data_IF_179978209381
#
_entry.id   IF_179978209381
#
_cell.length_a   1.000
_cell.length_b   1.000
_cell.length_c   1.000
_cell.angle_alpha   90.00
_cell.angle_beta   90.00
_cell.angle_gamma   90.00
#
_symmetry.space_group_name_H-M   'P 1'
#
loop_
_entity.id
_entity.type
_entity.pdbx_description
1 polymer ?
#
# COMPACT_ATOMS: atom_id res chain seq x y z
N UNK A 1 -23.56 -5.49 20.02
CA UNK A 1 -23.35 -5.81 18.53
C UNK A 1 -21.92 -5.27 18.14
N UNK A 2 -21.14 -4.76 19.02
CA UNK A 2 -19.71 -4.65 18.89
C UNK A 2 -18.26 -5.72 18.59
N UNK A 3 -18.69 -6.85 18.67
CA UNK A 3 -18.55 -8.49 18.97
C UNK A 3 -18.20 -8.99 17.83
N UNK A 4 -19.51 -8.51 16.80
CA UNK A 4 -19.43 -9.21 15.55
C UNK A 4 -18.42 -9.02 14.29
N UNK A 5 -18.47 -7.04 14.15
CA UNK A 5 -17.38 -6.50 13.67
C UNK A 5 -16.01 -6.64 13.49
N UNK A 6 -15.68 -7.11 14.75
CA UNK A 6 -14.30 -7.42 15.36
C UNK A 6 -13.60 -9.12 14.84
N UNK A 7 -14.77 -9.58 14.79
CA UNK A 7 -14.46 -11.51 14.98
C UNK A 7 -14.21 -11.29 12.89
N UNK A 8 -15.06 -10.65 12.30
CA UNK A 8 -15.26 -10.19 11.01
C UNK A 8 -13.72 -9.84 9.79
N UNK A 9 -13.40 -8.96 10.79
CA UNK A 9 -11.61 -8.34 10.26
C UNK A 9 -10.85 -9.05 10.72
N UNK A 10 -10.95 -9.78 11.75
CA UNK A 10 -10.15 -10.57 11.90
C UNK A 10 -10.12 -11.71 10.99
N UNK A 11 -11.18 -12.56 10.80
CA UNK A 11 -11.19 -13.21 10.17
C UNK A 11 -11.02 -13.12 8.15
N UNK A 12 -10.91 -11.74 8.00
CA UNK A 12 -10.85 -11.52 6.72
C UNK A 12 -8.84 -11.19 6.34
N UNK A 13 -8.30 -10.47 7.80
CA UNK A 13 -6.91 -10.47 7.73
C UNK A 13 -6.36 -11.96 8.00
N UNK A 14 -6.73 -12.96 7.96
CA UNK A 14 -6.37 -14.00 8.74
C UNK A 14 -5.91 -15.23 7.44
N UNK A 15 -4.48 -14.43 6.78
CA UNK A 15 -4.39 -15.34 5.42
C UNK A 15 -4.16 -16.67 5.48
N UNK A 16 -4.93 -17.61 4.78
CA UNK A 16 -4.85 -19.08 4.93
C UNK A 16 -3.28 -19.20 4.71
N UNK A 17 -2.53 -20.44 6.06
CA UNK A 17 -1.41 -20.71 5.61
C UNK A 17 -1.42 -22.27 4.53
N UNK A 18 -1.22 -22.08 3.39
CA UNK A 18 -1.24 -23.47 2.63
C UNK A 18 0.01 -23.74 2.78
N UNK A 19 1.26 -23.71 3.73
CA UNK A 19 2.19 -24.53 3.85
C UNK A 19 1.69 -25.96 4.06
N UNK A 20 0.51 -26.47 4.50
CA UNK A 20 0.58 -27.51 5.12
C UNK A 20 -0.14 -28.95 4.21
N UNK A 21 -0.70 -28.77 3.09
CA UNK A 21 -1.08 -30.00 2.36
C UNK A 21 -0.94 -30.00 0.96
N UNK A 22 0.84 -29.66 0.37
CA UNK A 22 1.58 -30.05 -0.78
C UNK A 22 2.92 -30.20 -0.40
N UNK A 23 3.11 -31.21 -0.04
CA UNK A 23 4.67 -31.16 0.67
C UNK A 23 5.06 -32.11 -0.32
N UNK A 24 5.48 -31.81 -1.56
CA UNK A 24 6.79 -32.34 -2.46
C UNK A 24 7.41 -31.81 -3.38
N UNK A 25 7.49 -30.54 -2.99
CA UNK A 25 8.93 -30.09 -4.29
C UNK A 25 10.02 -29.41 -2.91
N UNK A 26 11.68 -29.97 -3.77
CA UNK A 26 12.70 -29.97 -2.76
C UNK A 26 13.38 -29.30 -1.77
N UNK A 27 13.50 -29.31 -0.47
CA UNK A 27 13.83 -28.04 0.58
C UNK A 27 14.67 -27.10 0.31
N UNK A 28 15.70 -27.47 -0.88
CA UNK A 28 16.79 -26.53 -0.97
C UNK A 28 16.63 -25.33 -1.78
N UNK A 29 15.24 -25.17 -2.70
CA UNK A 29 15.28 -23.71 -2.65
C UNK A 29 14.90 -22.50 -2.01
N UNK A 30 14.36 -22.96 -1.28
CA UNK A 30 13.78 -22.19 -0.54
C UNK A 30 14.40 -21.52 0.77
N UNK A 31 15.96 -22.32 0.75
CA UNK A 31 17.16 -22.21 2.13
C UNK A 31 18.29 -21.22 1.18
N UNK A 32 18.10 -20.95 -0.28
CA UNK A 32 19.12 -20.55 -0.85
C UNK A 32 18.52 -19.07 -1.31
N UNK A 33 16.95 -18.14 -1.20
CA UNK A 33 16.52 -17.13 -0.84
C UNK A 33 17.05 -16.74 0.78
N UNK A 34 17.13 -17.04 1.66
CA UNK A 34 17.38 -16.78 3.14
C UNK A 34 18.40 -16.67 3.21
N UNK A 35 19.46 -17.13 2.43
CA UNK A 35 20.55 -17.31 3.05
C UNK A 35 21.76 -15.91 2.16
N UNK A 36 20.61 -15.16 1.17
CA UNK A 36 21.85 -14.40 0.53
C UNK A 36 21.57 -13.11 1.44
N UNK A 37 20.43 -12.96 2.52
CA UNK A 37 20.21 -12.09 3.53
C UNK A 37 21.45 -11.68 4.92
N UNK A 38 21.77 -13.19 5.24
CA UNK A 38 22.96 -12.89 6.29
C UNK A 38 24.53 -13.60 6.25
N UNK A 39 24.91 -12.75 5.62
CA UNK A 39 26.77 -13.68 5.17
C UNK A 39 27.32 -12.36 5.23
N UNK A 40 28.07 -12.11 6.02
CA UNK A 40 29.33 -10.92 6.53
C UNK A 40 30.84 -11.31 5.66
N UNK A 41 30.87 -10.85 4.64
CA UNK A 41 32.35 -10.47 4.45
C UNK A 41 32.51 -8.97 3.15
N UNK A 42 33.15 -8.00 4.37
CA UNK A 42 34.80 -8.47 4.03
C UNK A 42 35.02 -6.47 5.27
N UNK A 43 35.28 -7.07 6.30
CA UNK A 43 36.46 -6.26 6.89
C UNK A 43 38.05 -6.30 6.40
N UNK A 44 38.47 -5.29 5.98
CA UNK A 44 39.96 -5.15 6.21
C UNK A 44 40.54 -4.20 5.28
N UNK A 45 40.68 -2.68 5.74
CA UNK A 45 42.29 -2.49 6.22
C UNK A 45 42.14 -1.58 7.56
N UNK A 46 43.33 -1.66 7.94
CA UNK A 46 43.97 -1.02 9.48
C UNK A 46 44.39 0.17 8.73
N UNK A 47 44.65 1.22 10.25
CA UNK A 47 45.46 1.30 11.56
C UNK A 47 45.48 2.75 11.65
N UNK A 48 44.90 3.55 13.19
CA UNK A 48 45.57 3.64 13.82
C UNK A 48 45.04 4.45 15.22
N UNK A 49 44.78 4.14 16.14
CA UNK A 49 44.03 4.54 17.67
C UNK A 49 44.19 5.89 18.27
N UNK A 50 42.60 5.99 19.05
CA UNK A 50 42.69 6.84 20.28
C UNK A 50 41.07 6.37 21.28
N UNK A 51 41.10 5.33 21.91
CA UNK A 51 40.66 5.94 23.12
C UNK A 51 39.40 6.43 23.10
N UNK A 52 37.63 5.78 23.19
CA UNK A 52 37.00 5.09 24.09
C UNK A 52 35.76 6.22 24.53
N UNK A 53 34.60 5.92 24.40
CA UNK A 53 33.20 5.67 24.33
C UNK A 53 32.09 5.01 23.59
N UNK A 54 32.09 4.29 24.39
CA UNK A 54 30.84 3.14 23.44
C UNK A 54 29.66 3.39 23.51
N UNK A 55 29.28 3.99 22.06
CA UNK A 55 27.83 3.28 22.13
C UNK A 55 27.58 2.08 21.55
N UNK A 56 26.58 1.61 21.89
CA UNK A 56 25.98 0.28 21.91
C UNK A 56 24.84 0.50 21.37
N UNK A 57 24.98 0.06 19.66
CA UNK A 57 24.21 0.07 19.15
C UNK A 57 23.68 -1.06 18.42
N UNK A 58 22.79 -2.01 19.12
CA UNK A 58 22.34 -2.95 18.56
C UNK A 58 21.44 -3.21 17.94
N UNK A 59 21.86 -3.20 16.52
CA UNK A 59 21.16 -3.89 14.92
C UNK A 59 20.25 -5.01 15.06
N UNK A 60 19.21 -4.83 16.16
CA UNK A 60 18.74 -6.24 16.33
C UNK A 60 17.08 -5.98 16.08
N UNK A 61 16.64 -6.85 14.94
CA UNK A 61 15.24 -6.59 14.55
C UNK A 61 14.56 -7.62 15.63
N UNK A 62 13.68 -6.90 16.91
CA UNK A 62 12.23 -7.66 17.84
C UNK A 62 11.48 -8.88 17.09
N UNK A 63 12.10 -9.72 17.91
CA UNK A 63 11.18 -11.17 17.33
C UNK A 63 9.30 -11.14 17.89
N UNK A 64 8.26 -10.94 16.93
CA UNK A 64 7.55 -11.35 16.48
C UNK A 64 6.80 -10.37 15.61
N UNK A 65 7.06 -11.41 14.35
CA UNK A 65 6.41 -10.93 13.08
C UNK A 65 5.61 -11.91 12.54
N UNK A 66 3.64 -11.44 12.96
CA UNK A 66 3.29 -12.63 12.40
C UNK A 66 3.51 -12.66 10.93
N UNK A 67 3.09 -14.36 10.56
CA UNK A 67 3.11 -14.61 9.21
C UNK A 67 2.40 -14.07 8.16
N UNK A 68 0.94 -13.46 8.71
CA UNK A 68 0.09 -13.16 7.72
C UNK A 68 0.72 -11.23 6.96
N UNK A 69 1.25 -10.54 8.11
CA UNK A 69 2.36 -9.18 7.54
C UNK A 69 3.72 -9.71 6.43
N UNK A 70 4.62 -10.79 6.97
CA UNK A 70 5.39 -10.76 6.29
C UNK A 70 4.93 -11.46 4.50
N UNK A 71 3.87 -12.00 4.41
CA UNK A 71 3.60 -11.86 2.71
C UNK A 71 3.08 -10.09 2.36
N UNK A 72 2.29 -9.51 2.85
CA UNK A 72 2.32 -8.39 2.57
C UNK A 72 3.46 -7.34 2.34
N UNK A 73 4.30 -7.49 3.27
CA UNK A 73 5.50 -6.72 3.70
C UNK A 73 6.51 -7.30 2.22
N UNK A 74 6.12 -8.45 2.15
CA UNK A 74 7.21 -8.99 0.74
C UNK A 74 7.29 -8.80 -0.51
N UNK A 75 5.39 -8.20 -0.49
CA UNK A 75 4.84 -7.86 -1.70
C UNK A 75 5.14 -6.70 -2.12
N UNK A 76 5.26 -5.47 -1.33
CA UNK A 76 4.81 -4.02 -1.17
C UNK A 76 6.58 -3.64 -1.11
N UNK A 77 7.70 -3.97 -0.95
CA UNK A 77 8.63 -3.41 -0.86
C UNK A 77 9.31 -2.32 -1.83
N UNK A 78 8.47 -1.12 -2.49
CA UNK A 78 9.47 -0.38 -3.78
C UNK A 78 10.80 0.37 -2.94
N UNK A 79 11.00 0.18 -2.07
CA UNK A 79 12.64 0.89 -1.95
C UNK A 79 12.88 -0.97 -1.47
N UNK A 80 14.24 -0.84 -1.74
CA UNK A 80 15.24 -1.65 -0.91
C UNK A 80 15.31 -2.56 -0.14
N UNK A 81 15.62 -1.28 1.00
CA UNK A 81 15.81 -0.84 2.54
C UNK A 81 14.62 0.01 2.99
N UNK A 82 14.00 0.16 3.88
CA UNK A 82 13.26 1.31 4.69
C UNK A 82 14.14 2.72 5.27
N UNK A 83 15.15 2.60 4.98
CA UNK A 83 16.43 3.99 3.98
C UNK A 83 15.78 4.81 3.86
N UNK A 84 15.37 4.25 2.49
CA UNK A 84 15.13 5.23 1.24
C UNK A 84 16.06 5.34 0.22
N UNK A 85 17.42 4.74 0.96
CA UNK A 85 18.57 4.80 -0.19
C UNK A 85 18.62 4.34 -1.85
N UNK A 86 18.33 2.99 -1.86
CA UNK A 86 17.68 2.80 -2.86
C UNK A 86 16.05 2.49 -3.77
N UNK A 87 15.93 2.13 -5.04
CA UNK A 87 14.83 1.96 -5.37
C UNK A 87 15.12 0.47 -5.53
N UNK A 88 13.62 -0.48 -5.52
CA UNK A 88 13.30 -1.67 -5.68
C UNK A 88 13.01 -1.80 -7.08
N UNK A 89 13.65 -1.63 -7.53
CA UNK A 89 13.10 -1.60 -9.33
C UNK A 89 12.09 -3.26 -9.82
N UNK A 90 12.52 -3.78 -9.33
CA UNK A 90 11.73 -5.18 -9.54
C UNK A 90 10.07 -4.91 -9.20
N UNK A 91 10.47 -4.73 -7.56
CA UNK A 91 8.95 -4.33 -6.72
C UNK A 91 8.40 -3.29 -8.26
N UNK A 92 8.91 -1.97 -8.10
CA UNK A 92 8.20 -0.96 -9.14
C UNK A 92 8.09 -1.65 -10.21
N UNK A 93 8.39 -2.45 -11.21
CA UNK A 93 8.42 -3.15 -12.67
C UNK A 93 7.22 -4.12 -11.97
N UNK A 94 7.19 -4.68 -11.28
CA UNK A 94 5.79 -5.89 -10.99
C UNK A 94 4.76 -5.06 -10.38
N UNK A 95 4.36 -3.77 -9.97
CA UNK A 95 2.99 -3.14 -9.48
C UNK A 95 2.92 -2.07 -10.81
N UNK A 96 3.71 -1.71 -11.25
CA UNK A 96 3.39 -0.39 -12.72
C UNK A 96 3.50 -1.02 -13.70
N UNK A 97 4.57 -1.57 -14.29
CA UNK A 97 5.50 -1.75 -15.32
C UNK A 97 5.41 -2.98 -16.27
N UNK A 98 4.82 -4.04 -15.38
CA UNK A 98 4.95 -5.41 -15.73
C UNK A 98 3.65 -5.55 -17.54
N UNK A 99 4.64 -6.76 -18.02
CA UNK A 99 3.92 -6.98 -19.33
C UNK A 99 2.74 -7.63 -18.62
N UNK A 100 1.38 -8.36 -20.16
CA UNK A 100 0.64 -8.54 -19.61
C UNK A 100 0.38 -9.77 -19.11
N UNK A 101 1.41 -10.92 -19.20
CA UNK A 101 1.68 -11.88 -18.91
C UNK A 101 1.97 -12.29 -17.56
N UNK A 102 3.32 -10.95 -16.99
CA UNK A 102 3.40 -10.66 -15.52
C UNK A 102 2.50 -10.17 -14.94
N UNK A 103 1.43 -9.10 -15.16
CA UNK A 103 0.32 -8.49 -14.56
C UNK A 103 -0.61 -9.72 -14.41
N UNK A 104 -1.01 -10.37 -14.97
CA UNK A 104 -1.94 -11.69 -14.61
C UNK A 104 -1.31 -12.33 -13.75
N UNK A 105 0.08 -12.76 -13.53
CA UNK A 105 0.74 -13.61 -12.53
C UNK A 105 0.58 -12.90 -11.40
N UNK A 106 0.92 -11.59 -11.11
CA UNK A 106 0.26 -11.16 -9.98
C UNK A 106 -1.02 -10.88 -9.83
N UNK A 107 -1.68 -10.51 -10.62
CA UNK A 107 -3.37 -10.69 -10.12
C UNK A 107 -3.63 -11.97 -9.13
N UNK A 108 -3.08 -13.17 -9.94
CA UNK A 108 -3.32 -14.24 -9.73
C UNK A 108 -2.76 -14.65 -8.18
N UNK A 109 -2.00 -14.38 -8.21
CA UNK A 109 -0.85 -14.13 -6.98
C UNK A 109 -2.02 -13.40 -5.59
N UNK A 110 -2.54 -12.56 -6.42
CA UNK A 110 -3.25 -11.52 -5.26
C UNK A 110 -4.58 -12.19 -4.90
N UNK A 111 -5.04 -12.80 -5.85
CA UNK A 111 -6.92 -13.80 -5.67
C UNK A 111 -6.40 -14.68 -5.14
N UNK A 112 -5.34 -15.52 -5.24
CA UNK A 112 -4.80 -16.76 -4.31
C UNK A 112 -4.61 -16.67 -2.73
N UNK A 113 -4.62 -15.58 -2.67
CA UNK A 113 -4.02 -14.79 -1.31
C UNK A 113 -5.17 -13.78 -0.61
N UNK A 114 -5.55 -13.22 -1.31
CA UNK A 114 -6.53 -11.95 -0.67
C UNK A 114 -7.99 -12.15 -1.30
N UNK A 115 -8.40 -13.13 -2.34
CA UNK A 115 -9.69 -12.68 -2.68
C UNK A 115 -11.36 -13.51 -1.08
N UNK A 116 -10.88 -14.12 -0.84
CA UNK A 116 -11.74 -14.42 0.31
C UNK A 116 -11.37 -13.28 1.81
N UNK A 117 -10.53 -12.60 1.78
CA UNK A 117 -10.78 -11.63 2.62
C UNK A 117 -11.80 -10.38 1.59
N UNK A 118 -11.59 -10.01 0.84
CA UNK A 118 -12.14 -9.27 -0.02
C UNK A 118 -13.83 -9.62 -0.09
N UNK A 119 -13.94 -10.75 -0.66
CA UNK A 119 -15.22 -11.38 -0.17
C UNK A 119 -15.98 -11.61 1.00
N UNK A 120 -15.12 -11.29 2.02
CA UNK A 120 -15.50 -10.98 3.14
C UNK A 120 -16.12 -9.73 3.69
N UNK A 121 -15.32 -8.97 3.48
CA UNK A 121 -15.61 -7.57 3.26
C UNK A 121 -16.10 -6.70 2.30
N UNK A 122 -16.56 -7.61 1.08
CA UNK A 122 -17.41 -7.22 -0.23
C UNK A 122 -18.67 -6.99 0.33
N UNK A 123 -19.41 -5.97 -0.46
CA UNK A 123 -20.90 -5.88 -0.66
C UNK A 123 -21.67 -6.53 -0.16
N UNK A 124 -22.18 -7.69 -0.88
CA UNK A 124 -22.85 -8.90 -0.33
C UNK A 124 -22.82 -8.92 1.42
N UNK A 125 -21.67 -9.26 1.88
CA UNK A 125 -21.64 -9.95 3.21
C UNK A 125 -21.44 -8.26 4.50
N UNK A 126 -20.50 -7.28 3.34
CA UNK A 126 -20.34 -5.99 4.41
C UNK A 126 -20.93 -4.87 3.60
N UNK A 127 -22.34 -4.53 3.61
CA UNK A 127 -23.26 -3.81 2.65
C UNK A 127 -23.15 -1.91 2.98
N UNK A 128 -22.42 -1.90 4.29
CA UNK A 128 -22.52 -0.74 4.62
C UNK A 128 -20.91 -0.39 4.18
N UNK A 129 -20.18 0.63 3.70
CA UNK A 129 -18.78 1.05 3.29
C UNK A 129 -18.31 1.74 4.61
N UNK A 130 -18.19 1.43 5.29
CA UNK A 130 -17.42 2.05 6.48
C UNK A 130 -15.96 1.74 7.10
N UNK A 131 -15.43 2.49 7.28
CA UNK A 131 -13.65 2.00 7.79
C UNK A 131 -13.92 1.62 9.60
N UNK A 132 -15.06 1.88 10.37
CA UNK A 132 -14.81 1.38 11.96
C UNK A 132 -14.58 -0.03 12.17
N UNK A 133 -15.31 -0.54 11.51
CA UNK A 133 -14.38 -1.96 11.81
C UNK A 133 -13.12 -2.31 11.84
N UNK A 134 -11.83 -1.83 11.23
CA UNK A 134 -11.04 -1.87 10.77
C UNK A 134 -9.94 -0.72 11.64
N UNK A 135 -10.69 0.35 12.01
CA UNK A 135 -10.38 1.69 12.83
C UNK A 135 -10.44 0.77 14.38
N UNK A 136 -11.44 -0.13 14.49
CA UNK A 136 -11.45 -0.71 16.09
C UNK A 136 -10.59 -1.33 16.10
N UNK A 137 -10.36 -2.40 14.80
CA UNK A 137 -9.14 -3.54 15.05
C UNK A 137 -8.07 -2.62 15.37
N UNK A 138 -7.58 -1.62 14.54
CA UNK A 138 -6.25 -0.78 14.76
C UNK A 138 -6.25 -0.25 16.06
N UNK A 139 -7.08 0.16 16.31
CA UNK A 139 -6.95 0.35 17.74
C UNK A 139 -6.75 -0.47 18.93
N UNK A 140 -7.21 -1.53 18.85
CA UNK A 140 -7.06 -2.94 19.49
C UNK A 140 -5.51 -3.37 19.11
N UNK A 141 -5.00 -3.41 18.28
CA UNK A 141 -3.62 -3.53 17.91
C UNK A 141 -2.69 -2.85 19.00
N UNK A 142 -3.25 -1.17 18.34
CA UNK A 142 -2.13 -0.57 18.87
C UNK A 142 -1.98 -0.42 20.74
N UNK A 143 -3.88 -0.87 21.53
CA UNK A 143 -3.39 -0.97 22.78
C UNK A 143 -2.95 -2.51 23.22
N UNK A 144 -2.69 -3.77 22.29
CA UNK A 144 -2.42 -4.66 22.93
C UNK A 144 -0.43 -4.18 22.74
N UNK A 145 0.03 -3.19 22.03
CA UNK A 145 1.56 -2.73 22.09
C UNK A 145 1.53 -1.73 22.93
N UNK A 146 0.71 -1.14 23.89
CA UNK A 146 0.48 -0.06 24.29
C UNK A 146 2.16 0.76 25.21
N UNK A 147 3.19 -0.49 25.52
CA UNK A 147 4.36 -0.47 25.72
C UNK A 147 5.42 -0.81 24.63
N UNK A 148 4.94 -0.75 23.25
CA UNK A 148 5.72 -0.70 22.35
C UNK A 148 6.36 0.11 21.46
N UNK A 149 6.92 0.36 20.77
CA UNK A 149 7.04 1.61 19.78
C UNK A 149 5.52 1.96 18.64
N UNK A 150 5.10 1.19 18.98
CA UNK A 150 3.42 1.11 17.34
C UNK A 150 3.84 0.68 16.30
N UNK A 151 4.82 -0.13 16.19
CA UNK A 151 5.46 -1.18 15.23
C UNK A 151 4.30 -2.00 14.07
N UNK A 152 3.92 -2.77 15.35
CA UNK A 152 3.04 -3.53 15.28
C UNK A 152 1.22 -2.75 14.31
N UNK A 153 1.26 -2.36 15.15
CA UNK A 153 -0.34 -0.93 14.56
C UNK A 153 0.60 -0.17 13.08
N UNK A 154 1.34 0.46 13.43
CA UNK A 154 1.67 0.92 11.86
C UNK A 154 1.70 -0.11 10.76
N UNK A 155 2.31 -1.21 11.17
CA UNK A 155 2.20 -2.07 9.99
C UNK A 155 0.51 -2.54 9.58
N UNK A 156 0.27 -2.80 10.50
CA UNK A 156 -1.30 -3.32 10.17
C UNK A 156 -2.16 -2.34 9.39
N UNK A 157 -2.04 -1.13 9.98
CA UNK A 157 -2.36 0.11 8.90
C UNK A 157 -2.07 0.28 7.75
N UNK A 158 -0.95 -0.39 7.27
CA UNK A 158 -0.23 -0.30 5.99
C UNK A 158 -0.89 -0.86 5.29
N UNK A 159 -0.78 -2.62 5.93
CA UNK A 159 -1.88 -4.13 5.55
C UNK A 159 -3.04 -3.82 5.04
N UNK A 160 -3.90 -3.01 5.74
CA UNK A 160 -5.23 -2.60 5.58
C UNK A 160 -5.34 -1.85 4.36
N UNK A 161 -4.37 -0.61 4.17
CA UNK A 161 -4.70 0.34 3.14
C UNK A 161 -4.46 -0.49 2.03
N UNK A 162 -3.33 -1.21 1.73
CA UNK A 162 -3.37 -1.95 0.32
C UNK A 162 -4.68 -3.01 0.30
N UNK A 163 -4.60 -3.83 1.34
CA UNK A 163 -6.04 -4.83 1.29
C UNK A 163 -7.10 -3.84 0.68
N UNK A 164 -7.62 -2.86 1.27
CA UNK A 164 -8.21 -2.17 0.78
C UNK A 164 -8.55 -1.36 -0.46
N UNK A 165 -6.96 -0.75 -0.99
CA UNK A 165 -6.96 -0.29 -1.94
C UNK A 165 -6.67 -1.22 -3.61
N UNK A 166 -5.52 -1.84 -2.94
CA UNK A 166 -4.62 -2.15 -3.96
C UNK A 166 -5.21 -3.88 -4.54
N UNK A 167 -5.37 -4.36 -3.56
CA UNK A 167 -5.64 -5.62 -4.06
C UNK A 167 -7.13 -5.57 -4.28
N UNK A 168 -8.00 -4.97 -4.34
CA UNK A 168 -9.33 -5.10 -5.70
C UNK A 168 -8.82 -4.65 -6.47
N UNK A 169 -7.94 -3.70 -6.67
CA UNK A 169 -7.47 -3.42 -8.49
C UNK A 169 -6.64 -4.01 -9.28
N UNK A 170 -5.94 -4.93 -8.47
CA UNK A 170 -5.59 -6.17 -9.31
C UNK A 170 -6.48 -7.47 -9.50
N UNK A 171 -7.78 -7.91 -8.51
CA UNK A 171 -8.46 -8.95 -8.64
C UNK A 171 -9.78 -8.48 -9.64
N UNK A 172 -10.48 -7.44 -9.58
CA UNK A 172 -11.34 -6.94 -9.83
C UNK A 172 -11.31 -6.50 -11.62
N UNK A 173 -10.22 -6.55 -12.52
CA UNK A 173 -10.32 -5.52 -13.49
C UNK A 173 -11.17 -5.11 -14.58
N UNK A 174 -12.28 -6.18 -14.15
CA UNK A 174 -13.48 -5.94 -15.71
C UNK A 174 -14.08 -4.76 -14.81
N UNK A 175 -14.58 -4.31 -15.83
CA UNK A 175 -15.98 -3.49 -15.35
C UNK A 175 -16.86 -3.58 -14.94
N UNK A 176 -17.29 -4.74 -14.35
CA UNK A 176 -18.73 -5.32 -13.88
C UNK A 176 -17.42 -5.41 -12.25
N UNK A 177 -16.34 -6.24 -12.17
CA UNK A 177 -15.52 -6.17 -10.47
C UNK A 177 -15.26 -4.42 -10.78
N UNK A 178 -15.36 -3.61 -11.52
CA UNK A 178 -14.55 -2.29 -10.91
C UNK A 178 -15.86 -1.21 -10.19
N UNK A 179 -17.44 -1.71 -10.70
CA UNK A 179 -18.02 -1.25 -10.19
C UNK A 179 -17.95 -1.38 -8.29
N UNK A 180 -17.75 -2.57 -7.71
CA UNK A 180 -17.52 -3.34 -6.47
C UNK A 180 -16.15 -2.34 -6.17
N UNK A 181 -14.98 -2.27 -7.09
CA UNK A 181 -13.92 -1.33 -6.44
C UNK A 181 -14.07 0.27 -6.24
N UNK A 182 -14.46 0.68 -7.41
CA UNK A 182 -15.58 2.12 -7.06
C UNK A 182 -16.26 2.55 -5.88
N UNK A 183 -17.30 1.68 -6.40
CA UNK A 183 -18.55 2.19 -4.80
C UNK A 183 -18.39 1.52 -3.47
N UNK A 184 -17.47 0.49 -3.02
CA UNK A 184 -17.51 0.02 -2.07
C UNK A 184 -15.55 0.05 -1.44
N UNK A 185 -15.07 -0.83 -2.22
CA UNK A 185 -13.54 -0.54 -1.38
C UNK A 185 -12.75 0.61 -1.45
N UNK A 186 -12.94 1.59 -2.09
CA UNK A 186 -12.44 2.89 -2.03
C UNK A 186 -13.42 3.58 -1.09
N UNK A 187 -14.79 3.13 -1.06
CA UNK A 187 -15.61 4.02 0.08
C UNK A 187 -14.92 3.94 1.48
N UNK A 188 -14.60 2.88 1.67
CA UNK A 188 -14.09 2.24 2.85
C UNK A 188 -12.18 2.48 2.61
N UNK A 189 -11.54 2.25 1.85
CA UNK A 189 -9.97 3.01 1.80
C UNK A 189 -9.90 4.52 2.02
N UNK A 190 -10.88 5.02 1.61
CA UNK A 190 -10.64 6.89 1.71
C UNK A 190 -11.44 7.10 3.13
N UNK A 191 -12.44 6.50 3.45
CA UNK A 191 -12.46 6.63 4.84
C UNK A 191 -11.44 5.98 6.14
N UNK A 192 -10.95 4.98 5.83
CA UNK A 192 -9.86 4.92 6.33
C UNK A 192 -8.65 5.81 6.76
N UNK A 193 -8.12 5.67 5.54
CA UNK A 193 -7.59 6.77 5.69
C UNK A 193 -7.18 7.82 5.85
N UNK A 194 -8.27 9.08 5.44
CA UNK A 194 -9.09 10.24 5.78
C UNK A 194 -8.91 10.59 7.39
N UNK A 195 -9.76 9.17 8.14
CA UNK A 195 -9.91 8.83 10.14
C UNK A 195 -7.94 8.60 10.21
N UNK A 196 -7.60 7.95 9.88
CA UNK A 196 -5.55 7.94 10.05
C UNK A 196 -5.27 9.11 9.45
N UNK A 197 -5.11 9.96 8.86
CA UNK A 197 -4.46 11.60 8.74
C UNK A 197 -5.98 12.67 9.16
N UNK A 198 -6.10 12.30 10.42
CA UNK A 198 -7.33 13.12 11.45
C UNK A 198 -6.89 13.25 12.68
N UNK A 199 -7.63 14.25 13.69
CA UNK A 199 -7.69 14.32 15.01
C UNK A 199 -8.21 13.03 15.64
N UNK A 200 -8.63 12.21 14.91
CA UNK A 200 -9.79 11.13 14.94
C UNK A 200 -9.13 9.55 15.03
N UNK A 201 -7.72 9.43 14.67
CA UNK A 201 -6.98 8.23 14.75
C UNK A 201 -6.55 7.40 15.88
N UNK A 202 -6.79 6.06 15.74
CA UNK A 202 -6.78 5.60 16.77
C UNK A 202 -4.81 5.48 17.23
N UNK A 203 -4.38 6.03 16.07
CA UNK A 203 -2.64 5.54 16.11
C UNK A 203 -1.55 7.35 15.08
N UNK A 204 -1.01 7.53 16.34
CA UNK A 204 -0.65 8.78 15.60
C UNK A 204 0.64 8.46 14.30
N UNK A 205 -0.29 9.39 12.96
CA UNK A 205 0.64 9.49 11.39
C UNK A 205 1.46 7.95 11.57
N UNK A 206 0.73 6.85 11.46
CA UNK A 206 1.17 5.70 10.94
C UNK A 206 2.36 5.69 9.50
N UNK A 207 1.66 6.69 8.82
CA UNK A 207 3.09 7.18 7.82
C UNK A 207 4.40 7.37 7.72
N UNK A 208 4.63 7.92 9.15
CA UNK A 208 5.74 8.41 9.79
C UNK A 208 6.55 7.72 10.59
N UNK A 209 5.99 6.20 10.92
CA UNK A 209 6.31 5.74 11.93
C UNK A 209 7.98 4.97 11.47
N UNK A 210 9.45 5.17 12.45
CA UNK A 210 10.66 5.27 12.25
C UNK A 210 10.73 3.65 11.38
N UNK A 211 10.35 2.95 10.73
CA UNK A 211 10.12 1.66 10.02
C UNK A 211 10.53 2.22 8.57
N UNK A 212 9.43 3.15 8.46
CA UNK A 212 9.53 3.44 7.32
C UNK A 212 9.41 4.97 6.81
N UNK A 213 10.02 5.82 7.91
CA UNK A 213 9.49 7.17 7.60
C UNK A 213 10.25 7.88 6.31
N UNK A 214 12.00 7.28 6.25
CA UNK A 214 12.49 8.11 5.02
C UNK A 214 12.11 6.82 3.90
N UNK A 215 11.28 6.22 3.71
CA UNK A 215 11.00 5.23 2.57
C UNK A 215 9.20 5.73 1.79
N UNK A 216 9.63 6.58 1.01
CA UNK A 216 8.40 6.91 -0.11
C UNK A 216 7.44 5.77 -0.77
N UNK A 217 8.57 4.63 -0.75
CA UNK A 217 7.76 3.17 -1.09
C UNK A 217 6.48 2.97 -0.21
N UNK A 218 6.85 2.75 1.10
CA UNK A 218 5.82 2.37 2.34
C UNK A 218 4.93 3.44 1.73
N UNK A 219 5.30 4.67 2.19
CA UNK A 219 4.22 5.74 2.59
C UNK A 219 3.71 6.06 1.19
N UNK A 220 4.17 6.16 0.32
CA UNK A 220 2.62 5.55 -0.14
C UNK A 220 1.80 5.08 -0.71
N UNK A 221 1.97 4.29 -0.35
CA UNK A 221 0.47 3.09 0.01
C UNK A 221 -0.43 3.86 0.91
N UNK A 222 -0.13 4.66 1.97
CA UNK A 222 -1.39 5.33 2.57
C UNK A 222 -1.62 6.84 2.05
N UNK A 223 -0.95 6.83 0.84
CA UNK A 223 -1.54 8.00 -0.35
C UNK A 223 -2.13 7.84 -1.40
N UNK A 224 -2.35 6.59 -1.95
CA UNK A 224 -3.02 6.35 -3.18
C UNK A 224 -4.62 6.50 -2.76
N UNK A 225 -4.93 5.93 -1.77
CA UNK A 225 -6.74 6.04 -1.73
C UNK A 225 -6.70 7.19 -1.72
N UNK A 226 -6.22 8.54 -1.20
CA UNK A 226 -6.94 10.00 -1.47
C UNK A 226 -6.52 10.08 -3.02
N UNK A 227 -5.63 10.11 -3.46
CA UNK A 227 -5.29 10.27 -5.48
C UNK A 227 -6.15 9.52 -6.05
N UNK A 228 -6.46 7.98 -5.15
CA UNK A 228 -7.87 7.49 -6.27
C UNK A 228 -9.31 8.07 -5.86
N UNK A 229 -9.67 9.27 -5.27
CA UNK A 229 -10.56 9.66 -4.81
C UNK A 229 -11.46 10.48 -5.94
N UNK A 230 -12.56 11.07 -5.82
CA UNK A 230 -12.91 11.96 -7.24
C UNK A 230 -14.00 13.28 -6.23
N UNK A 231 -12.83 13.25 -5.20
CA UNK A 231 -12.84 14.54 -4.02
C UNK A 231 -12.05 15.30 -3.96
N UNK A 232 -11.93 16.73 -4.56
CA UNK A 232 -10.98 17.53 -4.70
C UNK A 232 -10.13 18.25 -3.00
N UNK A 233 -10.89 17.42 -1.68
CA UNK A 233 -10.19 18.11 -1.27
C UNK A 233 -8.96 17.05 -0.09
N UNK A 234 -9.46 15.34 -0.90
CA UNK A 234 -8.63 14.40 -0.79
C UNK A 234 -6.84 14.87 -1.79
N UNK A 235 -7.10 15.27 -2.81
CA UNK A 235 -5.72 15.66 -3.18
C UNK A 235 -4.74 16.96 -2.85
N UNK A 236 -5.88 17.62 -1.90
CA UNK A 236 -5.02 18.82 -1.17
C UNK A 236 -4.69 18.46 -0.48
N UNK A 237 -5.13 17.59 0.72
CA UNK A 237 -4.63 16.65 1.65
C UNK A 237 -3.07 15.77 1.30
N UNK A 238 -3.29 15.10 -0.03
CA UNK A 238 -2.24 14.33 -0.56
C UNK A 238 -0.77 15.15 -0.78
N UNK A 239 -1.57 16.55 -1.32
CA UNK A 239 0.00 17.52 -1.97
C UNK A 239 0.60 18.14 -0.06
N UNK A 240 -0.44 18.37 1.01
CA UNK A 240 0.22 18.60 1.85
C UNK A 240 0.97 16.98 2.41
N UNK A 241 0.92 16.18 2.12
CA UNK A 241 0.88 14.69 2.78
C UNK A 241 2.82 14.72 1.99
N UNK A 242 2.82 15.02 0.78
CA UNK A 242 3.46 14.77 -0.24
C UNK A 242 4.93 15.83 0.32
N UNK A 243 4.40 16.85 0.82
CA UNK A 243 5.80 18.41 1.33
C UNK A 243 6.09 17.76 2.35
N UNK A 244 4.88 17.39 3.61
CA UNK A 244 5.46 16.55 4.55
C UNK A 244 6.77 16.07 4.28
N UNK A 245 6.49 14.70 3.71
CA UNK A 245 7.57 13.65 3.27
C UNK A 245 8.62 14.54 2.69
N UNK A 246 8.47 15.38 1.88
CA UNK A 246 9.50 16.08 0.91
C UNK A 246 10.85 16.50 2.21
N UNK A 247 9.89 17.20 3.27
CA UNK A 247 10.70 17.50 4.34
C UNK A 247 11.52 16.67 5.22
N UNK A 248 10.77 15.48 5.65
CA UNK A 248 11.47 14.28 6.13
C UNK A 248 12.91 13.75 5.25
N UNK A 249 12.33 13.94 4.00
CA UNK A 249 13.46 13.01 3.34
C UNK A 249 14.70 14.28 3.09
N UNK A 250 14.29 15.43 3.31
CA UNK A 250 15.79 16.35 3.14
C UNK A 250 16.60 16.78 4.08
N UNK A 251 16.03 16.17 5.09
CA UNK A 251 16.31 16.56 6.53
C UNK A 251 17.51 15.19 6.89
N UNK A 252 17.53 14.47 6.15
CA UNK A 252 18.05 13.27 6.40
C UNK A 252 19.37 12.61 4.82
N UNK A 253 20.76 12.48 5.00
CA UNK A 253 21.39 11.37 4.33
C UNK A 253 20.79 10.42 3.62
N UNK A 254 21.33 10.26 2.83
CA UNK A 254 21.11 8.78 1.92
C UNK A 254 19.52 8.21 1.96
N UNK A 255 18.63 9.34 1.40
CA UNK A 255 17.44 8.82 0.86
C UNK A 255 17.30 9.28 -0.89
N UNK A 256 18.29 8.64 -1.77
CA UNK A 256 17.86 9.02 -2.96
C UNK A 256 17.20 8.42 -3.53
N UNK A 257 16.91 7.11 -3.50
CA UNK A 257 15.96 6.45 -3.94
C UNK A 257 14.49 6.67 -3.63
N UNK A 258 13.93 6.96 -2.45
CA UNK A 258 12.70 7.35 -1.86
C UNK A 258 12.74 9.23 -2.82
N UNK A 259 13.78 10.12 -2.70
CA UNK A 259 13.78 11.16 -3.60
C UNK A 259 13.37 11.25 -4.92
N UNK A 260 13.83 10.24 -5.32
CA UNK A 260 13.41 9.94 -7.04
C UNK A 260 11.68 9.44 -7.29
N UNK A 261 11.33 8.42 -5.85
CA UNK A 261 9.91 7.60 -5.96
C UNK A 261 9.50 9.08 -5.75
N UNK A 262 9.62 10.23 -5.07
CA UNK A 262 8.90 11.38 -4.49
C UNK A 262 9.04 12.15 -5.65
N UNK A 263 9.31 12.01 -6.30
CA UNK A 263 9.04 13.08 -7.79
C UNK A 263 8.11 12.50 -8.55
N UNK A 264 8.05 11.26 -8.59
CA UNK A 264 7.94 10.67 -9.75
C UNK A 264 6.29 10.67 -9.03
N UNK A 265 5.87 10.51 -7.75
CA UNK A 265 4.83 10.82 -7.07
C UNK A 265 3.99 12.28 -7.18
N UNK A 266 4.89 13.46 -7.46
CA UNK A 266 4.42 14.50 -7.42
C UNK A 266 4.22 14.92 -8.62
N UNK A 267 4.63 14.04 -9.81
CA UNK A 267 3.94 14.35 -11.16
C UNK A 267 2.97 13.72 -11.35
N UNK A 268 2.81 11.93 -11.15
CA UNK A 268 1.69 11.65 -10.81
C UNK A 268 -0.03 11.86 -10.24
N UNK A 269 0.51 12.56 -9.07
CA UNK A 269 -0.49 13.39 -8.18
C UNK A 269 -1.02 14.40 -9.67
N UNK A 270 -0.08 15.19 -9.84
CA UNK A 270 -0.55 16.52 -10.60
C UNK A 270 -1.16 15.92 -12.03
N UNK A 271 -0.84 15.00 -12.40
CA UNK A 271 -1.79 14.63 -13.30
C UNK A 271 -3.42 13.56 -13.10
N UNK A 272 -3.32 13.33 -11.83
CA UNK A 272 -4.66 12.92 -11.34
C UNK A 272 -5.45 14.12 -10.70
N UNK A 273 -4.61 15.61 -10.23
CA UNK A 273 -5.78 16.78 -9.85
C UNK A 273 -5.97 17.25 -11.35
N UNK A 274 -5.02 17.53 -12.54
CA UNK A 274 -5.76 18.11 -13.23
C UNK A 274 -6.83 17.34 -14.09
N UNK A 275 -7.34 16.21 -13.71
CA UNK A 275 -8.47 15.63 -14.31
C UNK A 275 -9.43 15.78 -13.46
N UNK A 276 -9.27 15.68 -12.00
CA UNK A 276 -10.37 15.88 -10.97
C UNK A 276 -10.58 17.81 -10.88
N UNK A 277 -9.23 18.24 -11.25
CA UNK A 277 -10.09 20.10 -11.10
C UNK A 277 -10.70 19.98 -12.31
N UNK A 278 -10.41 19.53 -13.72
CA UNK A 278 -11.39 19.67 -14.82
C UNK A 278 -12.80 18.91 -14.71
N UNK A 279 -13.00 18.06 -14.27
CA UNK A 279 -13.89 16.96 -14.49
C UNK A 279 -14.75 16.70 -13.16
N UNK A 280 -14.29 17.47 -12.11
CA UNK A 280 -14.88 16.76 -10.80
C UNK A 280 -14.78 15.15 -10.65
N UNK A 281 -14.31 14.75 -11.53
CA UNK A 281 -14.20 13.04 -11.54
C UNK A 281 -13.63 12.45 -12.15
N UNK A 282 -13.08 11.10 -12.83
CA UNK A 282 -12.65 10.29 -13.53
C UNK A 282 -12.84 10.20 -15.01
N UNK A 283 -13.47 10.68 -15.96
CA UNK A 283 -13.93 10.38 -16.88
C UNK A 283 -14.13 8.62 -17.53
N UNK A 284 -12.76 7.79 -17.26
CA UNK A 284 -12.48 7.02 -17.59
C UNK A 284 -13.13 5.79 -16.33
N UNK A 285 -13.48 6.09 -15.64
CA UNK A 285 -14.64 5.49 -14.73
C UNK A 285 -16.24 5.22 -14.95
N UNK A 286 -16.34 6.25 -16.26
CA UNK A 286 -18.03 6.52 -16.81
C UNK A 286 -18.80 4.74 -17.29
N UNK A 287 -18.04 4.64 -17.57
CA UNK A 287 -18.25 3.05 -18.37
C UNK A 287 -18.49 1.82 -17.03
N UNK A 288 -17.56 2.28 -16.45
CA UNK A 288 -17.53 1.25 -14.91
C UNK A 288 -19.10 0.99 -14.37
N UNK A 289 -18.92 2.75 -13.76
CA UNK A 289 -19.83 3.10 -12.88
C UNK A 289 -21.45 3.45 -13.50
N UNK A 290 -21.96 3.43 -15.03
CA UNK A 290 -22.77 3.35 -15.46
C UNK A 290 -23.45 4.80 -15.74
N UNK A 291 -22.14 5.84 -15.46
CA UNK A 291 -22.62 7.22 -16.19
C UNK A 291 -22.44 8.19 -17.37
N UNK A 292 -23.73 8.88 -17.64
CA UNK A 292 -22.99 9.28 -18.48
C UNK A 292 -22.16 10.27 -19.05
N UNK A 293 -21.16 10.10 -20.07
CA UNK A 293 -20.12 11.18 -20.13
C UNK A 293 -20.37 11.89 -21.13
N UNK A 294 -19.98 13.71 -20.86
CA UNK A 294 -20.39 14.59 -21.46
C UNK A 294 -19.40 14.81 -22.51
N UNK A 295 -19.59 15.70 -23.70
CA UNK A 295 -19.05 15.79 -25.29
C UNK A 295 -17.41 16.46 -24.77
N UNK A 296 -17.25 16.74 -23.64
CA UNK A 296 -15.71 16.95 -23.10
C UNK A 296 -15.08 15.79 -22.85
N UNK A 297 -15.65 15.01 -21.91
CA UNK A 297 -15.31 13.84 -21.59
C UNK A 297 -15.04 13.41 -22.47
N UNK A 298 -16.11 12.58 -23.44
CA UNK A 298 -15.79 12.03 -24.71
C UNK A 298 -14.23 12.49 -25.38
N UNK A 299 -14.76 13.82 -25.69
CA UNK A 299 -13.04 14.25 -26.33
C UNK A 299 -11.65 13.62 -25.61
N UNK A 300 -11.97 14.22 -24.29
CA UNK A 300 -10.76 13.87 -23.24
C UNK A 300 -9.98 12.47 -23.88
N UNK A 301 -10.97 11.42 -23.49
CA UNK A 301 -11.00 10.30 -23.71
C UNK A 301 -10.58 9.85 -25.26
N UNK A 302 -11.39 10.27 -26.02
CA UNK A 302 -11.19 9.79 -27.60
C UNK A 302 -9.02 10.52 -28.21
N UNK A 303 -8.71 11.42 -27.69
CA UNK A 303 -7.57 12.41 -27.54
C UNK A 303 -6.91 11.81 -26.72
N UNK A 304 -7.06 10.75 -26.17
CA UNK A 304 -5.60 9.51 -25.39
C UNK A 304 -5.52 10.45 -23.86
N UNK A 305 -6.99 10.65 -23.72
CA UNK A 305 -6.74 11.02 -22.07
C UNK A 305 -6.07 9.83 -21.55
N UNK A 306 -5.75 10.17 -20.02
CA UNK A 306 -4.75 9.73 -19.07
C UNK A 306 -5.95 8.55 -18.46
N UNK A 307 -5.31 7.35 -18.16
CA UNK A 307 -6.88 6.15 -17.33
C UNK A 307 -5.09 5.90 -16.52
N UNK A 308 -6.14 5.88 -14.94
CA UNK A 308 -5.20 5.34 -13.84
C UNK A 308 -5.72 3.82 -13.57
N UNK A 309 -4.68 2.83 -12.97
CA UNK A 309 -4.94 1.79 -12.00
C UNK A 309 -5.17 0.78 -13.23
N UNK A 310 -6.28 0.45 -13.86
CA UNK A 310 -6.60 -0.59 -14.51
C UNK A 310 -7.09 -0.10 -15.69
N UNK A 311 -5.94 -0.28 -16.98
CA UNK A 311 -6.60 -0.25 -18.19
C UNK A 311 -7.78 -0.80 -18.56
N UNK A 312 -8.95 0.07 -19.11
CA UNK A 312 -10.13 -0.07 -19.66
C UNK A 312 -10.30 -0.13 -21.23
N UNK A 313 -10.76 -0.88 -21.78
CA UNK A 313 -10.80 -0.97 -23.20
C UNK A 313 -11.66 0.17 -24.07
N UNK A 314 -10.84 0.79 -25.05
CA UNK A 314 -11.64 2.34 -25.59
C UNK A 314 -12.93 1.92 -26.29
N UNK A 315 -13.83 0.81 -26.32
CA UNK A 315 -15.45 0.79 -26.62
C UNK A 315 -16.34 0.83 -25.33
N UNK A 316 -15.20 0.89 -23.83
CA UNK A 316 -15.62 1.16 -23.19
C UNK A 316 -15.79 2.10 -22.26
N UNK A 317 -14.94 3.21 -22.73
CA UNK A 317 -14.96 4.49 -22.25
C UNK A 317 -15.62 5.66 -23.08
#
# INVERSE_FOLDING_TARGET
>A
MKTSSVLFVRQAMAIKDKTQDDAEQSPEAVKRELRDYTSPRYSRNRLLPSRGLSSQTNDAYPPSFSPGNALLCAVYNLNKYPTGEEVNMDAVKRWFMGTPEERLALDKTCSDNFLHALDTIGPTKFSTPTADPFLDQLNEIAQSDAKGDGAQAASAALSIAILLDQMPRNIFRSNEGLVKVYTHYDKISQAFIRTLFSDKSPIPRPDQHPLWRNSTGHRMWFYMPLCHSEDVEDHKQMDGLLLDLQRDLDSQPGCAGSKKLLRDQFKAEKEHREIIDRFGRYPHRNGALGRDSTEEEVKFMSDGGATFGVAQKKDEL
#
